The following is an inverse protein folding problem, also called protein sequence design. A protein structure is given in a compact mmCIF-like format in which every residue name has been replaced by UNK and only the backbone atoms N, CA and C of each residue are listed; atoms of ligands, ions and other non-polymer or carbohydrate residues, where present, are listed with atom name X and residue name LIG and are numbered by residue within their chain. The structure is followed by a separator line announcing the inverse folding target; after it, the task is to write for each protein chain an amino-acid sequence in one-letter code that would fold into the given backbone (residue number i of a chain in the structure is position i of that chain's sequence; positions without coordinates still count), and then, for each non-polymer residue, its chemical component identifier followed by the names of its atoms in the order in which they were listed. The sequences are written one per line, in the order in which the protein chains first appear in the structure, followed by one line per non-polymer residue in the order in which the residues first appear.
data_IF_137507847098
#
_entry.id   IF_137507847098
#
_cell.length_a   1.000
_cell.length_b   1.000
_cell.length_c   1.000
_cell.angle_alpha   90.00
_cell.angle_beta   90.00
_cell.angle_gamma   90.00
#
_symmetry.space_group_name_H-M   'P 1'
#
loop_
_entity.id
_entity.type
_entity.pdbx_description
1 polymer ?
#
# COMPACT_ATOMS: atom_id res chain seq x y z
N UNK A 1 -2.90 -43.61 12.30
CA UNK A 1 -1.85 -42.86 11.97
C UNK A 1 -3.13 -41.73 12.16
N UNK A 2 -1.79 -40.43 12.55
CA UNK A 2 -2.94 -39.35 13.11
C UNK A 2 -4.14 -38.53 11.79
N UNK A 3 -4.91 -38.06 11.73
CA UNK A 3 -5.46 -37.40 10.98
C UNK A 3 -4.61 -36.50 9.60
N UNK A 4 -3.59 -35.68 10.85
CA UNK A 4 -3.41 -34.91 10.05
C UNK A 4 -2.44 -35.51 8.84
N UNK A 5 -1.88 -37.14 9.14
CA UNK A 5 -0.54 -37.55 8.20
C UNK A 5 -1.55 -38.49 7.11
N UNK A 6 -2.68 -38.81 7.50
CA UNK A 6 -3.68 -38.88 6.76
C UNK A 6 -4.21 -38.09 5.14
N UNK A 7 -4.10 -37.19 5.66
CA UNK A 7 -4.21 -35.75 5.02
C UNK A 7 -2.99 -34.95 3.96
N UNK A 8 -1.94 -35.58 4.76
CA UNK A 8 -0.77 -35.08 3.73
C UNK A 8 -0.16 -35.80 2.86
N UNK A 9 -0.70 -37.18 3.22
CA UNK A 9 -0.78 -38.90 2.12
C UNK A 9 -1.18 -38.34 1.04
N UNK A 10 -2.87 -37.73 1.18
CA UNK A 10 -3.94 -37.79 0.63
C UNK A 10 -3.19 -36.11 -0.47
N UNK A 11 -2.66 -35.43 -0.12
CA UNK A 11 -1.79 -33.97 -0.60
C UNK A 11 -0.65 -34.71 -1.72
N UNK A 12 0.51 -35.61 -0.96
CA UNK A 12 1.09 -36.28 -2.27
C UNK A 12 0.52 -37.20 -3.13
N UNK A 13 -0.56 -37.72 -3.30
CA UNK A 13 -1.56 -38.79 -4.24
C UNK A 13 -2.07 -37.80 -5.05
N UNK A 14 -2.53 -36.60 -4.49
CA UNK A 14 -3.39 -35.52 -5.83
C UNK A 14 -2.12 -35.19 -6.68
N UNK A 15 -0.68 -34.39 -5.76
CA UNK A 15 0.34 -33.69 -6.39
C UNK A 15 0.86 -34.67 -7.29
N UNK A 16 1.67 -36.19 -7.06
CA UNK A 16 1.68 -36.94 -7.91
C UNK A 16 0.88 -37.44 -9.42
N UNK A 17 -0.76 -36.68 -9.12
CA UNK A 17 -1.59 -37.19 -10.14
C UNK A 17 -1.08 -35.70 -11.31
N UNK A 18 -1.08 -34.59 -10.70
CA UNK A 18 -1.03 -33.61 -11.08
C UNK A 18 0.35 -33.39 -12.22
N UNK A 19 1.42 -33.41 -11.72
CA UNK A 19 2.84 -33.64 -12.26
C UNK A 19 3.08 -34.79 -13.03
N UNK A 20 1.80 -36.13 -13.10
CA UNK A 20 1.94 -36.81 -14.41
C UNK A 20 1.54 -36.07 -15.26
N UNK A 21 0.39 -35.55 -15.29
CA UNK A 21 -0.51 -34.14 -16.08
C UNK A 21 0.34 -33.18 -17.05
N UNK A 22 1.43 -32.69 -15.87
CA UNK A 22 2.47 -31.46 -16.33
C UNK A 22 3.31 -31.87 -16.79
N UNK A 23 3.72 -33.21 -16.79
CA UNK A 23 5.28 -33.62 -17.51
C UNK A 23 4.83 -34.16 -19.09
N UNK A 24 5.51 -33.39 -20.04
CA UNK A 24 5.57 -33.57 -21.99
C UNK A 24 6.14 -34.94 -21.73
N UNK A 25 5.96 -35.98 -22.47
CA UNK A 25 6.15 -37.45 -23.14
C UNK A 25 5.95 -37.04 -24.34
N UNK A 26 6.84 -38.16 -25.27
CA UNK A 26 6.55 -38.06 -26.38
C UNK A 26 4.60 -38.60 -27.29
N UNK A 27 4.46 -38.62 -26.71
CA UNK A 27 2.83 -38.98 -26.72
C UNK A 27 2.18 -37.50 -26.25
N UNK A 28 2.65 -37.11 -25.15
CA UNK A 28 2.11 -35.32 -25.15
C UNK A 28 3.12 -34.63 -25.47
N UNK A 29 2.89 -33.55 -26.29
CA UNK A 29 3.68 -32.41 -26.54
C UNK A 29 3.83 -31.28 -25.19
N UNK A 30 2.83 -31.44 -24.90
CA UNK A 30 2.23 -29.90 -23.75
C UNK A 30 1.73 -30.48 -22.72
N UNK A 31 2.47 -29.35 -21.48
CA UNK A 31 1.37 -29.51 -20.54
C UNK A 31 0.08 -29.49 -20.67
N UNK A 32 -0.66 -30.38 -19.42
CA UNK A 32 -2.37 -30.70 -19.44
C UNK A 32 -2.59 -29.71 -18.17
N UNK A 33 -2.45 -28.36 -18.66
CA UNK A 33 -2.68 -27.35 -17.30
C UNK A 33 -4.29 -27.61 -16.81
N UNK A 34 -5.61 -27.79 -17.78
CA UNK A 34 -6.64 -27.44 -17.40
C UNK A 34 -7.01 -28.97 -16.04
N UNK A 35 -6.50 -30.40 -16.78
CA UNK A 35 -6.60 -31.44 -15.55
C UNK A 35 -5.71 -31.37 -14.55
N UNK A 36 -4.59 -30.82 -15.14
CA UNK A 36 -3.34 -30.59 -13.70
C UNK A 36 -4.11 -29.92 -12.62
N UNK A 37 -5.17 -28.50 -12.84
CA UNK A 37 -5.10 -27.96 -11.92
C UNK A 37 -6.61 -28.26 -10.44
N UNK A 38 -7.59 -29.08 -10.82
CA UNK A 38 -8.17 -29.56 -9.90
C UNK A 38 -6.93 -30.52 -8.92
N UNK A 39 -6.25 -31.12 -9.56
CA UNK A 39 -5.59 -32.08 -8.62
C UNK A 39 -4.16 -31.34 -7.55
N UNK A 40 -3.91 -30.44 -7.98
CA UNK A 40 -2.97 -29.24 -7.17
C UNK A 40 -3.58 -28.14 -6.28
N UNK A 41 -5.12 -28.38 -6.68
CA UNK A 41 -5.76 -27.23 -6.12
C UNK A 41 -6.01 -28.28 -4.64
N UNK A 42 -7.16 -29.69 -4.79
CA UNK A 42 -6.48 -30.91 -3.90
C UNK A 42 -5.64 -30.68 -2.87
N UNK A 43 -4.46 -31.33 -4.17
CA UNK A 43 -2.96 -31.37 -2.86
C UNK A 43 -3.02 -29.74 -1.72
N UNK A 44 -2.88 -28.74 -2.45
CA UNK A 44 -3.09 -27.90 -1.94
C UNK A 44 -3.65 -27.81 -0.18
N UNK A 45 -5.09 -27.99 -0.39
CA UNK A 45 -6.13 -27.75 0.65
C UNK A 45 -5.68 -28.88 1.33
N UNK A 46 -5.59 -30.25 1.00
CA UNK A 46 -5.05 -31.59 1.74
C UNK A 46 -3.98 -30.93 2.52
N UNK A 47 -2.88 -30.65 1.66
CA UNK A 47 -1.53 -29.98 3.03
C UNK A 47 -1.94 -28.95 4.14
N UNK A 48 -2.68 -28.02 3.99
CA UNK A 48 -3.38 -27.08 4.23
C UNK A 48 -4.13 -27.97 5.61
N UNK A 49 -5.09 -28.88 5.36
CA UNK A 49 -5.76 -29.65 6.39
C UNK A 49 -4.55 -30.15 7.32
N UNK A 50 -3.57 -30.94 6.79
CA UNK A 50 -2.79 -31.86 7.17
C UNK A 50 -1.09 -31.01 7.87
N UNK A 51 -1.34 -29.47 8.45
CA UNK A 51 -0.35 -28.68 8.78
C UNK A 51 0.47 -28.63 8.23
N UNK A 52 0.49 -29.54 6.91
CA UNK A 52 2.14 -29.03 6.03
C UNK A 52 2.29 -28.03 5.60
N UNK A 53 2.24 -26.53 6.23
CA UNK A 53 2.05 -25.16 5.87
C UNK A 53 3.06 -24.83 4.32
N UNK A 54 4.36 -25.60 4.97
CA UNK A 54 5.40 -24.97 3.73
C UNK A 54 4.52 -25.81 2.64
N UNK A 55 4.36 -27.01 2.43
CA UNK A 55 3.96 -27.63 1.41
C UNK A 55 2.82 -26.99 0.30
N UNK A 56 2.21 -27.05 1.35
CA UNK A 56 1.06 -26.02 1.11
C UNK A 56 0.71 -24.56 0.60
N UNK A 57 1.83 -24.05 0.88
CA UNK A 57 2.05 -22.41 0.21
C UNK A 57 2.82 -22.50 -1.63
N UNK A 58 4.28 -24.26 -1.42
CA UNK A 58 4.75 -24.21 -2.53
C UNK A 58 3.71 -25.00 -4.01
N UNK A 59 2.81 -25.64 -2.94
CA UNK A 59 1.54 -26.09 -3.75
C UNK A 59 0.75 -24.87 -4.40
N UNK A 60 0.13 -24.32 -3.90
CA UNK A 60 -0.60 -22.88 -3.98
C UNK A 60 0.43 -21.32 -5.40
N UNK A 61 2.22 -21.79 -5.16
CA UNK A 61 2.33 -21.14 -6.04
C UNK A 61 2.61 -21.81 -7.20
N UNK A 62 2.77 -23.06 -7.36
CA UNK A 62 2.43 -24.17 -8.38
C UNK A 62 1.43 -23.94 -8.98
N UNK A 63 -0.03 -24.01 -8.43
CA UNK A 63 -1.20 -23.89 -8.84
C UNK A 63 -1.66 -23.01 -9.48
N UNK A 64 -1.12 -21.68 -9.04
CA UNK A 64 -1.12 -19.86 -9.47
C UNK A 64 -0.38 -19.93 -11.10
N UNK A 65 1.29 -20.75 -10.93
CA UNK A 65 1.78 -20.60 -11.93
C UNK A 65 0.99 -21.55 -13.47
N UNK A 66 0.20 -22.40 -12.93
CA UNK A 66 -0.17 -23.43 -13.77
C UNK A 66 -1.76 -23.00 -14.37
N UNK A 67 -2.55 -22.29 -13.50
CA UNK A 67 -3.66 -21.82 -13.86
C UNK A 67 -3.27 -20.14 -14.83
N UNK A 68 -2.21 -19.51 -14.18
CA UNK A 68 -1.77 -18.37 -15.55
C UNK A 68 -1.74 -18.92 -16.74
N UNK A 69 -0.66 -20.44 -16.82
CA UNK A 69 -0.36 -20.47 -18.12
C UNK A 69 -2.05 -21.29 -18.96
N UNK A 70 -2.96 -21.59 -18.17
CA UNK A 70 -4.35 -22.02 -18.42
C UNK A 70 -4.78 -20.64 -18.84
N UNK A 71 -4.24 -19.53 -18.95
CA UNK A 71 -5.28 -18.69 -19.24
C UNK A 71 -6.03 -17.89 -17.83
N UNK A 72 -6.53 -18.84 -16.60
CA UNK A 72 -7.07 -18.38 -15.68
C UNK A 72 -6.41 -17.55 -14.52
N UNK A 73 -5.67 -16.08 -15.29
CA UNK A 73 -5.23 -15.24 -14.35
C UNK A 73 -5.94 -15.01 -13.22
N UNK A 74 -6.61 -14.19 -13.33
CA UNK A 74 -7.79 -14.43 -11.77
C UNK A 74 -7.74 -14.95 -10.80
N UNK A 75 -7.70 -16.18 -11.10
CA UNK A 75 -7.14 -17.41 -10.10
C UNK A 75 -5.78 -17.65 -9.54
N UNK A 76 -5.44 -17.53 -10.59
CA UNK A 76 -3.71 -17.64 -10.46
C UNK A 76 -2.98 -16.23 -9.20
N UNK A 77 -3.62 -15.41 -9.42
CA UNK A 77 -3.71 -14.11 -8.53
C UNK A 77 -4.41 -14.10 -7.34
N UNK A 78 -5.08 -14.75 -6.86
CA UNK A 78 -5.86 -15.28 -6.04
C UNK A 78 -4.64 -16.53 -4.99
N UNK A 79 -4.60 -17.56 -6.04
CA UNK A 79 -3.78 -18.36 -5.32
C UNK A 79 -1.93 -17.77 -4.68
N UNK A 80 -1.70 -16.75 -5.50
CA UNK A 80 -0.78 -16.20 -4.86
C UNK A 80 -0.89 -15.53 -3.38
N UNK A 81 -2.27 -14.67 -3.22
CA UNK A 81 -2.24 -13.95 -2.23
C UNK A 81 -2.08 -15.24 -1.13
N UNK A 82 -2.72 -16.19 -1.23
CA UNK A 82 -3.15 -17.57 -0.41
C UNK A 82 -1.77 -17.94 -0.10
N UNK A 83 -0.98 -18.14 -1.06
CA UNK A 83 0.04 -19.05 -1.15
C UNK A 83 1.69 -17.58 0.24
N UNK A 84 1.00 -16.17 -0.14
CA UNK A 84 1.57 -15.56 0.55
C UNK A 84 1.30 -15.57 2.42
N UNK A 85 -0.26 -15.44 2.54
CA UNK A 85 -0.51 -15.53 3.98
C UNK A 85 -0.15 -16.78 4.40
N UNK A 86 -0.42 -18.13 3.64
CA UNK A 86 0.14 -19.22 4.41
C UNK A 86 1.81 -19.12 4.59
N UNK A 87 2.02 -18.48 3.97
CA UNK A 87 3.69 -18.43 3.83
C UNK A 87 4.54 -17.35 5.09
N UNK A 88 3.52 -16.84 5.51
CA UNK A 88 4.14 -15.65 6.91
C UNK A 88 3.36 -16.29 7.86
N UNK A 89 2.05 -17.34 7.88
CA UNK A 89 1.94 -18.27 8.97
C UNK A 89 3.09 -19.43 9.81
N UNK A 90 3.89 -19.71 9.10
CA UNK A 90 4.60 -21.18 9.31
C UNK A 90 6.15 -20.40 9.17
N UNK A 91 6.70 -19.02 8.17
CA UNK A 91 7.77 -18.67 7.98
C UNK A 91 7.60 -16.92 8.55
N UNK A 92 7.09 -16.60 9.68
CA UNK A 92 7.23 -15.59 9.61
C UNK A 92 8.40 -14.58 9.68
N UNK A 93 9.39 -15.40 10.02
CA UNK A 93 10.95 -14.33 10.26
C UNK A 93 11.73 -14.57 8.96
N UNK A 94 11.09 -14.90 7.84
CA UNK A 94 11.49 -15.24 6.34
C UNK A 94 10.29 -14.84 5.94
N UNK A 95 10.28 -13.24 5.47
CA UNK A 95 9.05 -13.13 4.71
C UNK A 95 8.70 -12.53 3.37
N UNK A 96 10.80 -12.67 2.59
CA UNK A 96 10.67 -12.16 1.34
C UNK A 96 10.05 -13.02 0.32
N UNK A 97 9.27 -14.38 0.56
CA UNK A 97 9.24 -15.03 -0.62
C UNK A 97 7.49 -14.83 -0.13
N UNK A 98 6.82 -13.93 0.65
CA UNK A 98 5.40 -13.69 0.64
C UNK A 98 5.66 -12.60 -0.13
N UNK A 99 6.23 -11.56 0.29
CA UNK A 99 6.64 -10.07 -0.42
C UNK A 99 6.27 -10.37 -1.96
N UNK A 100 7.37 -11.27 -2.55
CA UNK A 100 7.30 -11.72 -3.98
C UNK A 100 5.71 -12.03 -4.46
N UNK A 101 5.44 -12.82 -3.32
CA UNK A 101 3.54 -13.53 -3.88
C UNK A 101 3.30 -12.51 -3.82
N UNK A 102 2.94 -11.62 -2.87
CA UNK A 102 2.23 -10.47 -3.38
C UNK A 102 2.27 -9.58 -4.58
N UNK A 103 3.47 -9.42 -4.97
CA UNK A 103 3.90 -8.39 -6.28
C UNK A 103 3.55 -9.16 -7.44
N UNK A 104 3.92 -10.95 -7.33
CA UNK A 104 3.23 -11.70 -8.61
C UNK A 104 1.66 -11.52 -8.63
N UNK A 105 1.03 -11.80 -7.47
CA UNK A 105 -0.21 -11.72 -7.52
C UNK A 105 -0.87 -10.02 -7.95
N UNK A 106 -0.06 -9.41 -7.52
CA UNK A 106 -0.34 -7.87 -8.56
C UNK A 106 -0.40 -7.75 -9.79
N UNK A 107 1.15 -8.15 -10.77
CA UNK A 107 1.27 -8.21 -11.75
C UNK A 107 0.03 -8.79 -12.60
N UNK A 108 0.05 -10.29 -11.78
CA UNK A 108 -1.11 -10.82 -12.63
C UNK A 108 -2.85 -10.05 -12.86
N UNK A 109 -2.46 -9.43 -11.59
CA UNK A 109 -4.08 -8.36 -12.05
C UNK A 109 -3.96 -7.37 -13.13
N UNK A 110 -2.53 -6.78 -12.61
CA UNK A 110 -2.02 -5.90 -13.42
C UNK A 110 -2.06 -6.24 -15.43
N UNK A 111 -1.59 -7.61 -15.48
CA UNK A 111 -1.81 -7.91 -16.83
C UNK A 111 -3.36 -8.20 -17.19
N UNK A 112 -4.26 -8.28 -16.36
CA UNK A 112 -5.75 -8.16 -16.89
C UNK A 112 -6.29 -7.01 -16.54
N UNK A 113 -5.43 -5.49 -16.39
CA UNK A 113 -5.90 -4.13 -16.41
C UNK A 113 -6.41 -3.82 -15.38
N UNK A 114 -6.91 -4.93 -14.41
CA UNK A 114 -7.74 -4.90 -12.94
C UNK A 114 -6.09 -4.24 -12.18
N UNK A 115 -5.81 -3.09 -12.27
CA UNK A 115 -5.10 -1.98 -11.73
C UNK A 115 -5.82 -1.77 -10.31
N UNK A 116 -7.01 -1.41 -10.12
CA UNK A 116 -7.46 -1.57 -8.34
C UNK A 116 -7.03 -2.58 -7.84
N UNK A 117 -7.37 -3.58 -8.56
CA UNK A 117 -7.66 -5.32 -7.66
C UNK A 117 -5.46 -5.16 -7.61
N UNK A 118 -4.60 -4.56 -8.42
CA UNK A 118 -3.30 -4.96 -8.14
C UNK A 118 -2.77 -4.02 -7.28
N UNK A 119 -3.44 -2.59 -7.10
CA UNK A 119 -2.95 -1.77 -5.87
C UNK A 119 -3.88 -2.45 -4.51
N UNK A 120 -4.77 -3.06 -4.94
CA UNK A 120 -5.24 -3.65 -3.18
C UNK A 120 -4.20 -4.93 -3.00
N UNK A 121 -3.62 -5.46 -3.57
CA UNK A 121 -3.12 -6.72 -3.49
C UNK A 121 -1.78 -6.08 -2.71
N UNK A 122 -1.37 -5.43 -3.25
CA UNK A 122 0.30 -4.73 -3.09
C UNK A 122 -0.44 -3.88 -1.30
N UNK A 123 -0.97 -3.39 -1.31
CA UNK A 123 -1.93 -2.54 0.12
C UNK A 123 -1.96 -4.07 0.91
N UNK A 124 -2.61 -5.05 0.96
CA UNK A 124 -2.71 -6.15 1.78
C UNK A 124 -1.49 -6.41 1.91
N UNK A 125 -0.36 -6.90 1.10
CA UNK A 125 1.07 -7.52 1.13
C UNK A 125 1.69 -6.78 2.15
N UNK A 126 1.65 -5.55 1.57
CA UNK A 126 2.44 -4.29 2.64
C UNK A 126 2.17 -4.28 4.31
N UNK A 127 0.99 -4.15 4.40
CA UNK A 127 0.26 -4.66 5.56
C UNK A 127 0.57 -5.94 6.18
N UNK A 128 0.39 -7.03 5.60
CA UNK A 128 0.75 -7.88 6.20
C UNK A 128 2.30 -8.05 6.60
N UNK A 129 2.83 -7.45 5.80
CA UNK A 129 4.38 -7.59 5.74
C UNK A 129 4.95 -6.56 6.87
N UNK A 130 4.28 -5.75 7.07
CA UNK A 130 4.45 -4.65 8.53
C UNK A 130 4.03 -4.90 9.29
N UNK A 131 3.09 -5.70 9.56
CA UNK A 131 2.60 -6.54 11.02
C UNK A 131 4.16 -7.07 11.42
N UNK A 132 4.83 -8.11 10.51
CA UNK A 132 5.90 -9.01 10.87
C UNK A 132 7.70 -8.45 10.95
N UNK A 133 7.16 -6.70 10.98
CA UNK A 133 8.50 -5.89 10.70
C UNK A 133 9.38 -5.82 9.92
N UNK A 134 8.63 -6.10 8.96
CA UNK A 134 9.41 -5.93 7.31
C UNK A 134 9.97 -4.52 7.09
N UNK A 135 10.99 -4.33 7.02
CA UNK A 135 11.46 -2.81 6.72
C UNK A 135 11.39 -2.21 5.23
N UNK A 136 11.63 -3.18 4.44
CA UNK A 136 11.34 -2.61 3.13
C UNK A 136 9.93 -2.89 2.18
N UNK A 137 9.01 -2.07 2.91
CA UNK A 137 7.63 -2.11 2.52
C UNK A 137 7.20 -1.41 1.43
N UNK A 138 7.71 0.19 1.62
CA UNK A 138 7.71 1.34 1.14
C UNK A 138 7.32 1.36 -0.42
N UNK A 139 7.77 0.17 -1.03
CA UNK A 139 7.56 0.57 -2.38
C UNK A 139 6.59 0.20 -2.98
N UNK A 140 5.96 -0.89 -2.20
CA UNK A 140 5.03 -1.75 -2.26
C UNK A 140 3.68 -0.24 -2.00
N UNK A 141 3.74 0.40 -0.75
CA UNK A 141 3.13 0.92 -1.09
C UNK A 141 2.61 2.33 -2.00
N UNK A 142 4.29 2.88 -2.85
CA UNK A 142 4.52 3.83 -3.98
C UNK A 142 3.93 3.28 -5.23
N UNK A 143 4.08 1.84 -5.16
CA UNK A 143 3.72 0.92 -6.18
C UNK A 143 2.59 1.61 -6.55
N UNK A 144 1.33 0.94 -5.67
CA UNK A 144 -0.25 0.95 -5.09
C UNK A 144 -0.46 2.07 -5.45
N UNK A 145 0.11 3.51 -5.24
CA UNK A 145 -0.27 4.48 -5.55
C UNK A 145 0.13 4.91 -7.17
N UNK A 146 0.80 4.92 -8.05
CA UNK A 146 1.30 4.97 -9.58
C UNK A 146 0.56 3.88 -9.59
N UNK A 147 -0.07 2.53 -9.90
CA UNK A 147 -0.97 2.09 -10.40
C UNK A 147 -2.34 2.54 -10.09
N UNK A 148 -3.05 3.17 -8.68
CA UNK A 148 -4.12 4.12 -8.84
C UNK A 148 -3.95 5.36 -10.03
N UNK A 149 -2.86 6.21 -9.84
CA UNK A 149 -2.87 7.40 -10.75
C UNK A 149 -2.92 6.68 -11.93
N UNK A 150 -2.62 5.95 -12.74
CA UNK A 150 -2.75 5.09 -13.71
C UNK A 150 -4.29 4.52 -14.45
N UNK A 151 -5.06 4.47 -13.15
CA UNK A 151 -6.13 3.88 -13.23
C UNK A 151 -7.26 5.17 -13.34
N UNK A 152 -7.58 5.44 -14.27
CA UNK A 152 -9.18 6.74 -14.85
C UNK A 152 -10.34 7.12 -13.75
N UNK A 153 -9.60 7.06 -12.22
CA UNK A 153 -10.60 6.77 -11.43
C UNK A 153 -10.31 7.06 -9.69
N UNK A 154 -9.93 8.59 -9.89
CA UNK A 154 -9.55 9.13 -8.26
C UNK A 154 -10.20 8.97 -7.24
N UNK A 155 -11.42 8.33 -7.07
CA UNK A 155 -12.37 8.54 -6.13
C UNK A 155 -11.33 7.68 -5.45
N UNK A 156 -11.13 6.04 -5.77
CA UNK A 156 -10.61 4.94 -5.20
C UNK A 156 -9.08 5.04 -5.21
N UNK A 157 -8.08 5.80 -5.41
CA UNK A 157 -7.20 6.68 -5.13
C UNK A 157 -6.75 6.89 -4.00
N UNK A 158 -8.01 8.07 -3.64
CA UNK A 158 -7.88 8.91 -2.27
C UNK A 158 -7.22 7.62 -1.28
N UNK A 159 -7.75 6.88 -0.76
CA UNK A 159 -7.83 5.81 0.12
C UNK A 159 -6.42 5.34 0.46
N UNK A 160 -5.84 4.89 -1.09
CA UNK A 160 -4.88 3.97 -1.24
C UNK A 160 -3.42 5.17 -0.97
N UNK A 161 -3.77 6.47 -1.02
CA UNK A 161 -2.94 7.23 -0.88
C UNK A 161 -2.59 7.74 0.73
N UNK A 162 -4.19 8.01 1.96
CA UNK A 162 -4.15 7.94 2.63
C UNK A 162 -3.28 7.43 3.58
N UNK A 163 -3.43 5.49 3.09
CA UNK A 163 -2.60 4.66 3.98
C UNK A 163 -1.09 4.97 3.40
N UNK A 164 -0.56 5.25 2.13
CA UNK A 164 0.71 5.09 1.85
C UNK A 164 1.06 6.07 3.06
N UNK A 165 0.55 7.73 3.44
CA UNK A 165 0.76 8.60 4.03
C UNK A 165 1.11 8.54 5.14
N UNK A 166 -0.01 7.35 6.01
CA UNK A 166 0.24 7.21 7.06
C UNK A 166 0.92 5.90 7.76
N UNK A 167 1.47 5.54 6.54
CA UNK A 167 2.71 4.13 6.90
C UNK A 167 4.12 5.38 6.99
N UNK A 168 4.24 6.31 6.06
CA UNK A 168 5.24 7.04 5.75
C UNK A 168 5.36 7.97 7.25
N UNK A 169 4.60 8.60 7.03
CA UNK A 169 4.19 9.87 8.61
C UNK A 169 4.92 8.62 9.91
N UNK A 170 4.53 7.53 10.21
CA UNK A 170 4.41 6.67 11.33
C UNK A 170 6.27 5.96 10.84
N UNK A 171 6.46 5.97 10.10
CA UNK A 171 8.32 5.86 9.54
C UNK A 171 9.09 6.61 9.98
N UNK A 172 8.73 8.54 9.79
CA UNK A 172 9.23 9.49 9.67
C UNK A 172 10.04 10.05 8.56
N UNK A 173 9.66 8.92 7.43
CA UNK A 173 9.83 9.66 5.79
C UNK A 173 9.27 10.40 5.28
N UNK A 174 9.30 11.34 6.59
CA UNK A 174 8.45 12.98 5.98
C UNK A 174 8.63 13.36 4.68
N UNK A 175 10.09 13.43 3.72
CA UNK A 175 10.15 13.78 2.38
C UNK A 175 9.12 12.90 1.71
N UNK A 176 9.29 11.46 1.53
CA UNK A 176 8.28 11.06 0.66
C UNK A 176 6.74 11.33 1.09
N UNK A 177 6.49 11.44 2.16
CA UNK A 177 5.11 11.70 2.37
C UNK A 177 4.54 12.66 2.47
N UNK A 178 5.70 14.08 2.36
CA UNK A 178 5.45 15.02 1.08
C UNK A 178 4.95 15.04 -0.23
N UNK A 179 5.77 14.25 -0.49
CA UNK A 179 5.78 13.90 -2.79
C UNK A 179 4.06 13.18 -2.16
N UNK A 180 3.61 12.18 -1.42
CA UNK A 180 2.07 11.94 -1.32
C UNK A 180 1.79 12.93 -1.63
N UNK A 181 1.61 13.75 -0.37
CA UNK A 181 0.67 14.44 -0.25
C UNK A 181 0.41 15.67 -1.50
N UNK A 182 1.40 15.99 -2.46
CA UNK A 182 1.35 16.55 -3.24
C UNK A 182 0.73 16.06 -4.67
N UNK A 183 1.10 14.49 -4.48
CA UNK A 183 0.11 14.26 -5.34
C UNK A 183 -1.25 14.04 -4.64
N UNK A 184 -1.45 13.93 -3.78
CA UNK A 184 -2.85 14.32 -3.30
C UNK A 184 -3.69 15.17 -3.66
N UNK A 185 -2.91 16.40 -3.76
CA UNK A 185 -3.39 17.69 -4.14
C UNK A 185 -3.85 17.74 -5.64
N UNK A 186 -3.03 17.27 -6.51
CA UNK A 186 -3.23 17.39 -7.87
C UNK A 186 -4.75 16.06 -7.59
N UNK A 187 -4.88 14.96 -7.28
CA UNK A 187 -5.99 14.37 -7.31
C UNK A 187 -7.52 14.78 -6.69
N UNK A 188 -7.05 15.70 -5.66
CA UNK A 188 -8.81 16.40 -5.17
C UNK A 188 -8.70 17.76 -6.10
N UNK A 189 -7.73 18.24 -6.60
CA UNK A 189 -8.31 19.38 -7.59
C UNK A 189 -8.63 18.79 -8.82
N UNK A 190 -7.97 17.57 -9.66
CA UNK A 190 -8.81 17.43 -10.47
C UNK A 190 -10.37 16.81 -10.45
N UNK A 191 -10.81 16.35 -9.03
CA UNK A 191 -12.11 16.15 -8.50
C UNK A 191 -12.96 17.51 -8.22
N UNK A 192 -12.40 18.48 -8.12
CA UNK A 192 -13.18 19.80 -7.85
C UNK A 192 -13.10 19.57 -5.60
N UNK A 193 -12.11 19.05 -5.27
CA UNK A 193 -12.47 19.03 -3.45
C UNK A 193 -12.00 19.78 -2.85
N UNK A 194 -12.27 21.07 -2.98
CA UNK A 194 -11.58 21.95 -2.34
C UNK A 194 -10.83 21.86 -0.92
N UNK A 195 -11.50 21.42 0.26
CA UNK A 195 -11.44 21.35 1.38
C UNK A 195 -10.75 19.69 1.47
N UNK A 196 -10.51 19.27 1.19
CA UNK A 196 -9.79 18.22 1.65
C UNK A 196 -8.49 18.55 0.38
N UNK A 197 -8.38 18.87 -0.66
CA UNK A 197 -7.07 20.08 -0.63
C UNK A 197 -6.14 20.76 0.27
N UNK A 198 -7.34 21.54 0.62
CA UNK A 198 -6.38 22.35 2.03
C UNK A 198 -6.25 21.75 3.16
N UNK A 199 -6.52 20.79 3.44
CA UNK A 199 -6.02 19.40 4.40
C UNK A 199 -5.19 19.02 3.80
N UNK A 200 -4.59 18.55 2.79
CA UNK A 200 -3.34 18.33 2.48
C UNK A 200 -2.19 19.75 2.06
N UNK A 201 -2.77 20.55 1.91
CA UNK A 201 -2.06 22.01 1.93
C UNK A 201 -1.17 22.23 3.35
N UNK A 202 -1.65 21.92 4.69
CA UNK A 202 -1.65 21.94 5.89
C UNK A 202 -0.70 20.90 6.43
N UNK A 203 -1.17 19.66 5.95
CA UNK A 203 -0.45 18.68 6.04
C UNK A 203 1.02 18.56 5.30
N UNK A 204 1.21 19.26 4.19
CA UNK A 204 2.56 19.58 3.73
C UNK A 204 3.63 20.59 4.47
N UNK A 205 2.94 21.41 5.04
CA UNK A 205 3.47 22.40 6.10
C UNK A 205 3.86 21.59 7.54
N UNK A 206 2.53 20.90 8.08
CA UNK A 206 3.06 19.88 9.05
C UNK A 206 4.40 19.50 9.22
N UNK A 207 4.67 18.60 7.96
CA UNK A 207 5.55 17.97 7.46
C UNK A 207 6.61 18.05 7.24
N UNK A 208 6.93 19.53 6.57
CA UNK A 208 8.14 20.61 6.58
C UNK A 208 8.56 20.82 7.91
N UNK A 209 7.32 21.30 8.62
CA UNK A 209 8.16 21.79 9.91
C UNK A 209 8.30 20.14 10.74
N UNK A 210 8.08 18.84 10.56
CA UNK A 210 8.39 17.84 11.64
C UNK A 210 9.55 17.30 10.99
N UNK A 211 10.08 17.95 9.74
CA UNK A 211 11.40 18.11 9.13
C UNK A 211 12.21 19.07 9.66
N UNK A 212 12.03 19.95 10.81
CA UNK A 212 12.88 21.46 11.13
C UNK A 212 13.24 22.08 10.28
N UNK A 213 12.02 22.12 8.76
CA UNK A 213 12.62 23.16 8.13
C UNK A 213 11.45 23.94 7.85
N UNK A 214 11.77 25.10 8.74
CA UNK A 214 10.43 26.74 8.78
C UNK A 214 10.56 27.18 7.58
N UNK A 215 11.87 27.19 7.04
CA UNK A 215 12.02 27.98 5.86
C UNK A 215 11.16 27.16 4.74
N UNK A 216 10.69 26.23 4.21
CA UNK A 216 10.69 25.41 3.41
C UNK A 216 9.08 25.25 3.32
N UNK A 217 8.70 25.48 5.18
CA UNK A 217 7.10 25.45 5.80
C UNK A 217 6.64 26.07 4.96
N UNK A 218 7.22 27.52 5.34
CA UNK A 218 7.16 29.05 5.16
C UNK A 218 6.88 29.22 3.43
N UNK A 219 7.96 28.59 3.00
CA UNK A 219 7.45 29.30 1.31
C UNK A 219 5.92 28.04 0.93
N UNK A 220 6.18 26.55 1.38
CA UNK A 220 5.06 25.95 0.92
C UNK A 220 3.79 26.80 1.40
N UNK A 221 3.67 27.47 2.44
CA UNK A 221 2.46 28.47 2.99
C UNK A 221 1.99 29.50 1.60
N UNK A 222 3.29 30.28 1.66
CA UNK A 222 3.17 30.98 0.58
C UNK A 222 2.75 30.67 -1.02
N UNK A 223 3.02 29.13 -1.05
CA UNK A 223 2.47 29.12 -2.09
C UNK A 223 1.55 28.73 -2.61
N UNK A 224 0.87 28.27 -1.23
CA UNK A 224 -0.77 27.29 -1.24
C UNK A 224 -1.11 28.82 -0.81
N UNK A 225 -0.96 30.13 -0.77
CA UNK A 225 -2.22 31.09 -0.56
C UNK A 225 -2.63 31.97 -2.11
N UNK A 226 -1.90 31.13 -3.16
CA UNK A 226 -2.28 31.44 -4.61
C UNK A 226 -3.41 30.89 -4.72
N UNK A 227 -4.30 29.79 -3.62
CA UNK A 227 -5.26 29.29 -3.98
C UNK A 227 -6.27 29.68 -2.53
N UNK A 228 -7.54 30.64 -3.95
CA UNK A 228 -7.98 31.27 -3.21
C UNK A 228 -8.94 30.42 -1.84
N UNK A 229 -9.23 29.12 -2.15
CA UNK A 229 -10.01 28.02 -1.20
C UNK A 229 -9.24 28.05 0.08
N UNK A 230 -7.81 27.78 -0.43
CA UNK A 230 -6.73 27.75 1.23
C UNK A 230 -6.86 29.44 1.79
N UNK A 231 -6.73 30.54 1.27
CA UNK A 231 -6.69 31.39 2.00
C UNK A 231 -7.54 31.91 3.44
N UNK A 232 -8.95 31.43 2.68
CA UNK A 232 -9.93 31.64 3.37
C UNK A 232 -10.42 30.39 4.64
N UNK A 233 -9.54 29.52 4.16
CA UNK A 233 -9.77 27.97 5.58
C UNK A 233 -8.99 28.08 6.55
N UNK A 234 -9.85 27.31 7.72
CA UNK A 234 -9.19 26.92 8.66
C UNK A 234 -7.95 26.34 8.74
N UNK A 235 -7.53 25.63 7.87
CA UNK A 235 -6.51 24.75 7.85
C UNK A 235 -4.95 25.86 7.45
N UNK A 236 -5.45 27.09 6.70
CA UNK A 236 -4.08 28.11 6.36
C UNK A 236 -4.16 29.09 7.89
N UNK A 237 -5.48 29.59 8.38
CA UNK A 237 -5.35 30.05 9.51
C UNK A 237 -4.12 28.95 10.69
N UNK A 238 -4.20 28.01 11.08
CA UNK A 238 -3.58 26.82 11.92
C UNK A 238 -2.11 26.82 11.42
N UNK A 239 -2.07 26.56 9.97
CA UNK A 239 -0.50 27.21 9.30
C UNK A 239 -0.17 28.25 9.81
N UNK A 240 -0.63 29.32 9.94
CA UNK A 240 -0.03 30.38 9.99
C UNK A 240 0.97 30.58 11.18
N UNK A 241 -0.18 30.17 12.36
CA UNK A 241 -0.11 30.12 13.94
C UNK A 241 1.12 29.48 14.20
N UNK A 242 0.80 27.69 13.42
CA UNK A 242 2.28 27.01 13.53
C UNK A 242 3.34 27.91 12.93
N UNK A 243 3.66 28.28 11.84
CA UNK A 243 4.97 28.96 11.37
C UNK A 243 5.21 30.06 12.47
N UNK A 244 4.70 30.65 12.25
CA UNK A 244 4.39 31.86 13.42
C UNK A 244 5.19 31.66 14.74
N UNK A 245 4.92 30.92 15.50
CA UNK A 245 5.10 30.53 16.82
C UNK A 245 6.59 29.03 16.60
N UNK A 246 6.92 28.98 15.29
CA UNK A 246 8.13 28.26 14.85
C UNK A 246 9.09 29.35 14.72
N UNK A 247 9.27 30.18 13.55
CA UNK A 247 9.82 31.20 13.58
C UNK A 247 9.95 32.38 14.70
N UNK A 248 9.15 32.81 15.83
CA UNK A 248 9.53 33.31 16.69
C UNK A 248 10.32 32.40 17.94
N UNK A 249 10.64 31.18 17.60
CA UNK A 249 10.82 30.32 19.14
C UNK A 249 9.95 30.37 19.94
N UNK A 250 8.62 30.75 20.13
CA UNK A 250 8.04 30.99 21.48
C UNK A 250 6.97 29.51 21.51
N UNK A 251 7.78 28.45 22.03
CA UNK A 251 7.39 27.91 23.03
C UNK A 251 5.73 27.59 24.20
N UNK A 252 5.59 29.12 24.44
CA UNK A 252 4.15 29.07 24.96
C UNK A 252 3.50 29.38 23.81
N UNK A 253 3.56 29.91 23.03
CA UNK A 253 2.58 29.83 21.37
C UNK A 253 2.45 28.71 21.10
N UNK A 254 3.30 27.99 20.61
CA UNK A 254 3.57 26.46 19.91
C UNK A 254 2.81 25.55 20.42
N UNK A 255 2.76 25.18 21.90
CA UNK A 255 1.97 24.50 22.72
C UNK A 255 0.29 24.61 22.73
N UNK A 256 0.22 26.21 22.79
CA UNK A 256 -1.20 26.66 22.35
C UNK A 256 -2.11 26.31 20.94
N UNK A 257 -1.28 26.67 20.01
CA UNK A 257 -1.09 26.62 18.47
C UNK A 257 -1.84 24.53 18.64
N UNK A 258 -0.26 23.89 19.31
CA UNK A 258 -0.48 22.45 19.00
C UNK A 258 -1.78 21.74 19.24
N UNK A 259 -2.44 22.15 20.72
CA UNK A 259 -3.58 21.72 21.01
C UNK A 259 -4.96 22.56 20.44
N UNK A 260 -5.20 23.05 19.15
CA UNK A 260 -5.89 23.32 18.49
C UNK A 260 -6.93 22.45 18.02
N UNK A 261 -8.56 22.30 18.70
CA UNK A 261 -8.98 20.92 18.37
C UNK A 261 -9.19 21.20 16.85
N UNK A 262 -9.13 22.11 16.12
CA UNK A 262 -9.15 21.99 14.53
C UNK A 262 -8.47 20.64 13.98
N UNK A 263 -7.04 20.68 14.78
CA UNK A 263 -6.03 19.87 13.99
C UNK A 263 -7.10 18.22 14.29
N UNK A 264 -7.95 17.79 14.38
CA UNK A 264 -8.72 16.41 14.54
C UNK A 264 -9.30 16.40 13.09
N UNK A 265 -9.73 17.74 12.01
CA UNK A 265 -10.19 17.36 10.98
C UNK A 265 -9.23 17.18 9.87
N UNK A 266 -7.77 16.89 9.93
CA UNK A 266 -6.76 17.13 9.26
C UNK A 266 -6.43 15.27 9.02
N UNK A 267 -5.78 14.76 8.03
CA UNK A 267 -5.40 13.33 8.32
C UNK A 267 -5.30 12.63 9.73
N UNK A 268 -5.36 12.12 10.60
CA UNK A 268 -5.24 11.53 11.97
C UNK A 268 -3.26 11.29 11.93
N UNK A 269 -3.12 10.97 11.00
CA UNK A 269 -1.32 10.52 11.37
C UNK A 269 -0.39 12.17 11.40
N UNK A 270 -1.54 13.35 10.87
CA UNK A 270 -1.10 14.78 10.86
C UNK A 270 -1.28 14.78 11.91
N UNK A 271 -2.50 14.82 12.21
CA UNK A 271 -2.78 14.98 13.97
C UNK A 271 -1.94 14.68 15.10
N UNK A 272 -1.58 13.57 14.84
CA UNK A 272 -0.76 13.13 16.03
C UNK A 272 0.25 13.30 16.03
N UNK A 273 1.03 13.58 14.63
CA UNK A 273 2.39 14.83 14.60
C UNK A 273 2.53 15.78 14.77
N UNK A 274 1.39 16.89 14.43
CA UNK A 274 1.35 17.81 14.92
C UNK A 274 1.91 18.22 16.95
N UNK A 275 0.94 17.16 17.76
CA UNK A 275 1.21 16.67 19.28
C UNK A 275 2.51 16.70 19.44
N UNK A 276 3.47 16.07 18.39
CA UNK A 276 4.62 15.68 18.62
C UNK A 276 5.80 17.01 18.39
N UNK A 277 5.69 18.01 17.46
CA UNK A 277 6.57 18.87 17.71
C UNK A 277 6.61 19.93 18.68
N UNK A 278 7.86 20.40 18.10
CA UNK A 278 8.66 20.96 18.89
C UNK A 278 9.81 21.86 18.81
N UNK A 279 10.22 22.55 19.64
CA UNK A 279 11.30 24.06 19.24
C UNK A 279 12.35 23.21 18.98
N UNK A 280 12.80 21.98 19.40
CA UNK A 280 14.25 21.83 19.69
C UNK A 280 14.04 19.99 19.20
N UNK A 281 13.37 19.57 17.97
CA UNK A 281 13.26 18.27 17.33
C UNK A 281 13.23 17.09 18.47
N UNK A 282 12.64 17.29 19.71
CA UNK A 282 11.86 16.12 20.60
C UNK A 282 12.84 15.99 21.56
N UNK A 283 14.24 16.70 22.06
CA UNK A 283 14.37 16.92 22.73
C UNK A 283 14.00 17.73 23.68
N UNK A 284 13.00 16.76 24.98
CA UNK A 284 12.31 17.61 25.62
C UNK A 284 13.13 18.81 26.37
N UNK A 285 12.91 20.11 26.44
CA UNK A 285 13.58 21.26 27.33
C UNK A 285 14.27 20.30 28.55
N UNK A 286 15.44 20.87 28.96
CA UNK A 286 15.91 20.30 30.76
C UNK A 286 15.13 21.27 31.07
N UNK A 287 13.88 20.47 31.99
CA UNK A 287 13.05 21.10 33.18
C UNK A 287 13.59 22.22 34.18
N UNK A 288 13.08 23.48 33.69
CA UNK A 288 12.97 24.77 34.21
C UNK A 288 13.34 24.44 35.56
N UNK A 289 14.12 25.13 36.55
CA UNK A 289 14.86 24.81 38.14
C UNK A 289 13.13 25.44 38.94
N UNK A 290 13.20 24.49 38.92
CA UNK A 290 12.35 25.60 40.58
C UNK A 290 13.14 26.22 41.28
N UNK A 291 12.19 27.42 41.50
CA UNK A 291 12.62 28.63 41.95
C UNK A 291 13.46 28.05 43.66
N UNK A 292 14.95 28.74 43.39
CA UNK A 292 15.29 28.62 44.55
C UNK A 292 15.06 29.43 45.90
N UNK A 293 14.22 29.10 46.90
CA UNK A 293 13.71 29.64 48.08
C UNK A 293 14.88 29.41 49.11
N UNK A 294 15.20 31.39 49.02
CA UNK A 294 16.33 31.11 49.81
C UNK A 294 17.06 30.44 51.23
N UNK A 295 18.12 30.77 51.03
CA UNK A 295 18.79 29.84 52.13
C UNK A 295 18.93 30.52 53.48
N UNK A 296 18.35 29.76 55.32
CA UNK A 296 18.89 30.41 55.86
C UNK A 296 19.76 28.74 56.16
N UNK A 297 21.27 29.53 57.02
CA UNK A 297 22.53 28.80 57.77
C UNK A 297 21.55 28.45 59.16
N UNK A 298 22.10 27.34 59.20
CA UNK A 298 23.10 26.97 60.60
C UNK A 298 23.57 25.68 60.62
N UNK A 299 24.95 25.65 61.06
CA UNK A 299 25.28 24.15 62.37
C UNK A 299 25.33 22.65 61.85
N UNK A 300 26.75 22.36 61.63
CA UNK A 300 27.33 20.90 61.97
C UNK A 300 27.31 21.14 63.44
N UNK A 301 27.63 19.73 63.84
CA UNK A 301 27.43 17.70 63.88
C UNK A 301 27.05 17.72 65.20
N UNK A 302 27.13 16.44 65.41
CA UNK A 302 28.11 15.10 64.68
C UNK A 302 27.00 13.45 64.87
N UNK A 303 27.84 12.49 64.32
CA UNK A 303 28.24 11.21 64.21
C UNK A 303 26.83 10.29 64.90
N UNK A 304 26.68 9.01 64.76
CA UNK A 304 27.08 7.72 65.15
C UNK A 304 26.24 6.68 64.49
N UNK A 305 26.37 5.71 64.08
CA UNK A 305 26.14 4.26 63.92
C UNK A 305 24.89 3.85 63.35
N UNK A 306 25.15 2.98 62.30
CA UNK A 306 25.22 1.38 61.96
C UNK A 306 24.40 0.85 62.93
N UNK A 307 23.24 0.04 61.92
CA UNK A 307 22.87 -1.16 61.96
C UNK A 307 22.62 -1.95 60.85
N UNK A 308 22.63 -3.36 60.41
CA UNK A 308 22.34 -4.24 59.25
C UNK A 308 20.94 -4.51 59.75
N UNK A 309 19.70 -4.58 59.21
CA UNK A 309 19.50 -5.78 59.02
C UNK A 309 18.16 -6.34 57.47
N UNK A 310 18.25 -7.12 57.15
CA UNK A 310 17.14 -8.29 56.16
C UNK A 310 16.40 -7.74 55.57
N UNK A 311 16.13 -8.40 54.66
CA UNK A 311 15.70 -8.68 53.67
C UNK A 311 14.19 -9.26 53.97
N UNK A 312 13.19 -9.49 53.67
CA UNK A 312 12.86 -11.08 52.39
C UNK A 312 11.99 -10.63 51.37
N UNK A 313 12.55 -11.98 50.91
CA UNK A 313 12.19 -12.84 49.29
C UNK A 313 10.72 -12.61 49.68
N UNK A 314 10.04 -11.86 48.62
CA UNK A 314 9.26 -13.09 48.34
C UNK A 314 8.54 -12.52 46.87
N UNK A 315 8.65 -13.98 45.76
CA UNK A 315 7.92 -13.79 44.34
C UNK A 315 6.44 -13.94 44.36
N UNK A 316 5.71 -13.23 43.51
CA UNK A 316 5.23 -13.72 42.56
C UNK A 316 4.50 -12.84 41.42
N UNK A 317 4.36 -13.93 40.36
CA UNK A 317 3.43 -13.81 39.33
C UNK A 317 3.49 -12.72 38.39
N UNK A 318 4.22 -13.39 37.30
CA UNK A 318 4.16 -12.75 35.94
C UNK A 318 2.48 -12.60 35.58
N UNK A 319 2.29 -11.65 34.49
CA UNK A 319 0.97 -11.63 33.61
C UNK A 319 1.35 -11.35 32.08
N UNK A 320 1.78 -12.43 31.88
CA UNK A 320 1.40 -12.62 30.16
C UNK A 320 0.01 -12.37 29.53
N UNK A 321 -0.21 -11.26 29.46
CA UNK A 321 -1.32 -10.77 28.51
C UNK A 321 -0.55 -11.45 27.45
N UNK A 322 -1.39 -12.61 27.00
CA UNK A 322 -1.41 -13.54 25.73
C UNK A 322 -2.83 -12.16 25.12
N UNK A 323 -2.28 -11.48 23.75
CA UNK A 323 -3.14 -11.18 22.85
C UNK A 323 -3.25 -12.33 22.09
N UNK A 324 -5.13 -11.83 22.17
CA UNK A 324 -5.97 -12.92 21.86
C UNK A 324 -6.38 -12.76 20.30
N UNK A 325 -5.94 -13.36 19.70
CA UNK A 325 -6.15 -13.08 18.27
C UNK A 325 -7.69 -12.79 17.29
N UNK A 326 -8.69 -13.48 18.27
CA UNK A 326 -9.88 -13.26 17.88
C UNK A 326 -10.84 -12.67 18.15
N UNK A 327 -10.82 -11.07 17.70
CA UNK A 327 -11.64 -9.97 18.07
C UNK A 327 -10.79 -9.31 16.47
N UNK A 328 -10.75 -10.23 15.56
CA UNK A 328 -11.46 -9.15 14.12
C UNK A 328 -12.69 -10.19 13.29
N UNK A 329 -13.79 -10.04 13.85
CA UNK A 329 -15.02 -10.61 13.18
C UNK A 329 -14.67 -10.11 11.91
N UNK A 330 -14.40 -10.69 11.02
CA UNK A 330 -14.78 -10.46 10.06
C UNK A 330 -16.45 -11.35 8.88
N UNK A 331 -17.29 -9.79 9.22
CA UNK A 331 -18.48 -10.15 8.87
C UNK A 331 -18.48 -10.79 7.23
N UNK A 332 -18.65 -12.60 7.35
CA UNK A 332 -18.74 -13.24 6.01
C UNK A 332 -20.36 -12.50 5.87
N UNK A 333 -20.37 -12.02 5.25
CA UNK A 333 -21.84 -12.02 4.56
C UNK A 333 -22.20 -13.72 3.59
N UNK A 334 -23.11 -14.18 3.32
CA UNK A 334 -23.36 -15.25 3.06
C UNK A 334 -22.90 -15.51 1.60
N UNK A 335 -21.97 -16.42 1.35
CA UNK A 335 -21.77 -16.97 0.32
C UNK A 335 -23.33 -16.92 -0.67
N UNK A 336 -23.51 -15.72 -1.68
CA UNK A 336 -24.67 -16.65 -2.05
C UNK A 336 -24.44 -17.64 -3.60
N UNK A 337 -24.85 -18.40 -3.35
CA UNK A 337 -24.81 -19.36 -4.67
C UNK A 337 -24.74 -19.13 -5.80
N UNK A 338 -24.30 -18.57 -6.79
CA UNK A 338 -23.79 -18.20 -8.27
C UNK A 338 -23.99 -19.43 -8.91
N UNK A 339 -24.26 -20.43 -8.55
CA UNK A 339 -24.81 -21.30 -9.24
C UNK A 339 -26.22 -21.35 -9.80
N UNK A 340 -27.14 -20.96 -8.84
CA UNK A 340 -28.53 -20.43 -8.93
C UNK A 340 -28.95 -19.53 -9.52
N UNK A 341 -27.99 -18.28 -9.80
CA UNK A 341 -27.78 -17.03 -10.75
C UNK A 341 -27.98 -17.31 -11.57
N UNK A 342 -27.30 -17.85 -12.43
CA UNK A 342 -26.85 -18.51 -13.93
C UNK A 342 -27.94 -19.07 -14.90
N UNK A 343 -28.37 -19.71 -14.15
CA UNK A 343 -29.59 -20.37 -14.44
C UNK A 343 -30.78 -19.80 -14.73
N UNK A 344 -31.01 -18.38 -14.65
CA UNK A 344 -32.30 -17.66 -14.87
C UNK A 344 -31.97 -16.52 -15.76
N UNK A 345 -30.86 -16.28 -16.59
CA UNK A 345 -31.02 -15.45 -17.50
C UNK A 345 -30.88 -16.58 -18.72
N UNK A 346 -32.01 -16.71 -19.25
CA UNK A 346 -31.99 -16.93 -20.75
C UNK A 346 -32.32 -15.51 -21.36
N UNK A 347 -31.50 -14.80 -22.38
CA UNK A 347 -31.00 -14.12 -23.28
C UNK A 347 -32.13 -14.66 -24.55
N UNK A 348 -33.10 -13.80 -24.51
CA UNK A 348 -33.77 -13.75 -25.47
C UNK A 348 -33.39 -13.57 -27.05
N UNK A 349 -33.23 -13.94 -27.67
CA UNK A 349 -32.45 -14.15 -29.55
C UNK A 349 -33.54 -12.93 -30.03
N UNK A 350 -32.92 -11.84 -30.45
CA UNK A 350 -33.70 -10.90 -31.22
C UNK A 350 -34.20 -12.32 -32.66
N UNK A 351 -34.80 -12.04 -32.95
CA UNK A 351 -35.94 -12.14 -34.41
C UNK A 351 -35.42 -11.24 -35.37
N UNK A 352 -34.90 -11.80 -36.14
CA UNK A 352 -34.71 -11.45 -37.31
C UNK A 352 -35.32 -11.43 -38.47
N UNK A 353 -35.88 -9.73 -38.63
CA UNK A 353 -36.61 -9.48 -39.70
C UNK A 353 -36.34 -8.66 -40.97
N UNK A 354 -36.25 -10.18 -41.68
CA UNK A 354 -36.09 -9.62 -43.42
C UNK A 354 -36.53 -8.52 -43.86
N UNK A 355 -35.42 -7.62 -44.52
CA UNK A 355 -36.28 -6.56 -45.57
C UNK A 355 -35.39 -6.84 -46.78
N UNK A 356 -35.84 -7.34 -47.76
CA UNK A 356 -35.86 -7.50 -49.05
C UNK A 356 -34.91 -5.82 -49.56
N UNK A 357 -34.35 -6.61 -50.55
CA UNK A 357 -33.21 -5.34 -51.25
C UNK A 357 -34.24 -4.85 -52.79
N UNK A 358 -33.64 -3.59 -53.82
CA UNK A 358 -32.94 -3.93 -54.39
C UNK A 358 -31.88 -3.62 -54.84
N UNK A 359 -31.40 -4.27 -55.64
CA UNK A 359 -30.40 -4.49 -56.67
C UNK A 359 -30.28 -3.10 -57.24
N UNK A 360 -29.16 -2.64 -57.62
CA UNK A 360 -28.55 -1.84 -59.17
C UNK A 360 -27.09 -1.96 -58.95
N UNK A 361 -27.08 -2.88 -60.08
CA UNK A 361 -25.76 -2.66 -60.86
C UNK A 361 -25.28 -1.84 -61.20
N UNK A 362 -23.62 -1.32 -61.41
CA UNK A 362 -23.07 -0.67 -62.38
C UNK A 362 -21.33 -1.40 -61.70
N UNK A 363 -20.63 -1.62 -62.50
CA UNK A 363 -19.23 -1.47 -63.35
C UNK A 363 -19.29 -1.23 -64.08
N UNK A 364 -17.84 -0.81 -64.78
CA UNK A 364 -16.48 -1.08 -64.22
C UNK A 364 -15.17 -0.10 -64.68
N UNK A 365 -14.37 -0.07 -64.04
CA UNK A 365 -13.03 0.23 -64.53
C UNK A 365 -12.80 0.98 -65.53
N UNK A 366 -11.15 2.19 -65.95
CA UNK A 366 -9.60 0.98 -65.30
C UNK A 366 -9.28 2.34 -64.94
N UNK A 367 -7.92 1.81 -64.57
CA UNK A 367 -5.99 1.94 -64.98
C UNK A 367 -6.06 3.52 -65.10
N UNK A 368 -4.87 3.93 -64.36
CA UNK A 368 -3.27 4.35 -64.66
C UNK A 368 -2.28 4.64 -63.73
N UNK A 369 -1.47 3.51 -64.10
CA UNK A 369 -0.16 4.04 -63.37
C UNK A 369 0.87 5.11 -63.69
N UNK A 370 1.19 5.54 -62.90
CA UNK A 370 3.14 6.12 -63.37
C UNK A 370 4.09 6.11 -61.84
N UNK A 371 5.15 5.69 -62.07
CA UNK A 371 5.54 4.91 -60.58
C UNK A 371 6.82 6.48 -60.18
N UNK A 372 7.95 6.26 -59.75
CA UNK A 372 8.35 7.26 -58.75
C UNK A 372 9.34 7.61 -58.83
N UNK A 373 10.13 8.92 -58.64
CA UNK A 373 11.23 9.55 -58.52
C UNK A 373 12.33 9.62 -57.59
N UNK A 374 13.27 9.20 -57.62
CA UNK A 374 14.11 9.09 -56.48
C UNK A 374 15.44 10.56 -57.01
N UNK A 375 15.94 10.45 -56.05
CA UNK A 375 16.33 11.90 -55.51
C UNK A 375 17.10 13.16 -55.07
N UNK A 376 17.42 13.63 -54.65
CA UNK A 376 18.75 15.28 -55.08
C UNK A 376 18.98 15.36 -53.70
N UNK A 377 20.26 14.75 -54.03
CA UNK A 377 21.30 15.78 -52.99
C UNK A 377 22.50 16.98 -53.50
N UNK A 378 22.20 17.72 -52.51
CA UNK A 378 23.06 18.65 -52.43
C UNK A 378 23.72 18.49 -50.52
N UNK A 379 24.79 18.75 -50.36
CA UNK A 379 26.09 19.10 -50.91
C UNK A 379 26.33 20.34 -50.16
N UNK A 380 27.01 20.43 -48.50
CA UNK A 380 28.14 21.15 -48.55
C UNK A 380 27.75 22.83 -47.80
N UNK A 381 28.39 23.51 -47.12
CA UNK A 381 29.39 24.19 -46.62
C UNK A 381 29.10 24.49 -45.54
N UNK A 382 30.72 24.20 -44.83
CA UNK A 382 31.54 24.45 -43.91
C UNK A 382 31.09 26.15 -43.69
N UNK A 383 31.04 26.58 -42.69
CA UNK A 383 31.93 28.17 -42.17
C UNK A 383 31.91 28.06 -40.62
N UNK A 384 33.37 27.94 -40.34
CA UNK A 384 34.14 28.15 -38.94
C UNK A 384 33.99 29.51 -38.58
N UNK A 385 33.33 30.65 -38.14
CA UNK A 385 33.87 31.73 -37.15
C UNK A 385 34.35 31.68 -35.98
N UNK A 386 34.91 32.15 -35.54
CA UNK A 386 35.99 32.16 -34.35
C UNK A 386 35.81 33.54 -33.18
N UNK A 387 35.48 33.61 -32.18
CA UNK A 387 36.39 34.91 -31.06
C UNK A 387 35.24 36.31 -31.02
N UNK A 388 34.82 36.60 -29.79
CA UNK A 388 35.89 37.17 -29.27
C UNK A 388 34.63 36.95 -27.55
#
# INVERSE_FOLDING_TARGET
MSSSSKKVREGDDALAKAEKLLTTTMFRWSPDYMSASPYLEKAAEAFRAGQALDRAAKTYVRLAEVQHKNGAVFRAAMHMETAAKIHLQYAPKQPQPAMQYYQMGSAYYSEMGELGKAAEMLMKGAAALEAVNVSDVKHMYLEACDLMETQDKPHFAVDVFRKTAAFLVKRKDYADAVVNYERQVALFRAMGQKENMNKSFASIIVLKCAMQDVIAADQAYMTHLQDDGFLSSDECALSEDLIGALKRSDDAQLQVVLKKPQWQYVDTCIGRLVRTLSLYGGAKPPSSAAPVSAAKSTSFPPSTQRTQASLPTTASAGSSTAFSFDELEFSSSPVVDTAAAIASLQIAAPTATAVTAPVTTTAPAPTTSVPPSAPTQHVVEEDMFDLT
#
